data_IF_742993712550
#
_entry.id   IF_742993712550
#
_cell.length_a   1.000
_cell.length_b   1.000
_cell.length_c   1.000
_cell.angle_alpha   90.00
_cell.angle_beta   90.00
_cell.angle_gamma   90.00
#
_symmetry.space_group_name_H-M   'P 1'
#
loop_
_entity.id
_entity.type
_entity.pdbx_description
1 polymer ?
#
# COMPACT_ATOMS: atom_id res chain seq x y z
N UNK A 1 0.08 -7.85 3.87
CA UNK A 1 0.65 -8.23 2.85
C UNK A 1 0.08 -8.81 1.86
N UNK A 2 -1.11 -9.91 2.25
CA UNK A 2 -1.86 -10.46 1.17
C UNK A 2 -2.67 -9.88 0.53
N UNK A 3 -3.59 -8.53 0.44
CA UNK A 3 -3.90 -7.98 -0.31
C UNK A 3 -3.34 -7.41 -1.61
N UNK A 4 -1.87 -6.57 -1.49
CA UNK A 4 -1.20 -6.34 -1.82
C UNK A 4 -0.56 -7.46 -2.88
N UNK A 5 -0.49 -8.87 -2.54
CA UNK A 5 -0.18 -9.90 -3.47
C UNK A 5 -1.49 -10.20 -4.02
N UNK A 6 -2.79 -10.05 -3.66
CA UNK A 6 -3.93 -10.37 -4.47
C UNK A 6 -4.18 -9.24 -5.88
N UNK A 7 -3.98 -8.19 -5.43
CA UNK A 7 -4.01 -7.06 -6.16
C UNK A 7 -3.21 -6.94 -7.38
N UNK A 8 -1.58 -7.77 -6.84
CA UNK A 8 -0.83 -8.15 -8.16
C UNK A 8 -1.08 -9.03 -8.73
N UNK A 9 -1.62 -9.82 -8.33
CA UNK A 9 -1.76 -11.12 -9.09
C UNK A 9 -3.20 -10.86 -9.82
N UNK A 10 -4.09 -10.66 -9.53
CA UNK A 10 -5.64 -9.93 -10.54
C UNK A 10 -4.45 -9.09 -11.47
N UNK A 11 -3.88 -8.08 -11.14
CA UNK A 11 -3.06 -7.31 -12.61
C UNK A 11 -2.23 -7.93 -13.25
N UNK A 12 -1.30 -9.12 -12.97
CA UNK A 12 -0.14 -9.60 -13.51
C UNK A 12 -1.41 -10.82 -14.43
N UNK A 13 -2.69 -10.81 -14.56
CA UNK A 13 -3.25 -11.51 -15.35
C UNK A 13 -3.55 -10.42 -16.46
N UNK A 14 -3.97 -8.74 -16.24
CA UNK A 14 -4.82 -8.03 -16.51
C UNK A 14 -3.49 -7.97 -18.04
N UNK A 15 -2.24 -7.74 -17.24
CA UNK A 15 -1.01 -6.77 -17.96
C UNK A 15 -0.71 -8.46 -19.18
N UNK A 16 -0.64 -9.24 -18.66
CA UNK A 16 -0.15 -10.01 -19.75
C UNK A 16 -1.12 -10.68 -21.22
N UNK A 17 -2.33 -9.91 -20.70
CA UNK A 17 -3.12 -9.93 -22.17
C UNK A 17 -2.80 -9.08 -23.18
N UNK A 18 -2.36 -9.70 -24.46
CA UNK A 18 -2.12 -8.81 -25.50
C UNK A 18 -2.86 -7.81 -25.67
N UNK A 19 -2.53 -6.32 -26.11
CA UNK A 19 -3.57 -5.34 -26.37
C UNK A 19 -4.22 -4.85 -27.80
N UNK A 20 -3.60 -5.94 -28.53
CA UNK A 20 -3.43 -5.84 -29.71
C UNK A 20 -4.72 -7.00 -30.51
N UNK A 21 -5.52 -7.90 -29.67
CA UNK A 21 -6.91 -8.50 -29.58
C UNK A 21 -8.24 -7.77 -29.66
N UNK A 22 -8.16 -6.47 -29.33
CA UNK A 22 -9.13 -5.93 -27.90
C UNK A 22 -9.66 -4.92 -28.87
N UNK A 23 -9.32 -4.16 -29.88
CA UNK A 23 -9.22 -2.97 -30.41
C UNK A 23 -10.48 -2.79 -30.53
N UNK A 24 -12.00 -3.00 -30.68
CA UNK A 24 -12.80 -3.39 -31.66
C UNK A 24 -14.18 -3.26 -30.57
N UNK A 25 -13.75 -3.63 -29.93
CA UNK A 25 -15.46 -4.27 -28.75
C UNK A 25 -15.90 -2.83 -27.65
N UNK A 26 -17.01 -2.60 -27.78
CA UNK A 26 -17.45 -1.30 -27.20
C UNK A 26 -17.80 -2.00 -25.18
N UNK A 27 -18.37 -3.16 -25.41
CA UNK A 27 -18.44 -4.00 -24.16
C UNK A 27 -17.39 -4.27 -23.08
N UNK A 28 -16.18 -4.39 -24.00
CA UNK A 28 -14.67 -4.64 -23.39
C UNK A 28 -14.22 -2.91 -22.92
N UNK A 29 -14.08 -1.70 -24.07
CA UNK A 29 -14.45 -0.47 -23.36
C UNK A 29 -14.94 -0.46 -21.89
N UNK A 30 -16.12 -0.60 -21.83
CA UNK A 30 -17.11 -0.43 -20.42
C UNK A 30 -16.57 -1.49 -19.80
N UNK A 31 -15.79 -2.83 -20.00
CA UNK A 31 -15.44 -3.42 -18.86
C UNK A 31 -14.45 -2.93 -18.49
N UNK A 32 -13.07 -2.48 -19.57
CA UNK A 32 -11.92 -1.44 -18.70
C UNK A 32 -12.21 -0.47 -18.37
N UNK A 33 -12.92 0.34 -18.69
CA UNK A 33 -13.86 1.43 -17.93
C UNK A 33 -14.17 1.15 -16.18
N UNK A 34 -15.06 0.01 -16.25
CA UNK A 34 -15.48 -0.28 -15.26
C UNK A 34 -14.76 -0.69 -13.89
N UNK A 35 -13.93 -1.85 -14.67
CA UNK A 35 -12.82 -2.05 -13.71
C UNK A 35 -11.61 -1.55 -13.50
N UNK A 36 -11.13 -0.86 -14.31
CA UNK A 36 -10.27 0.28 -13.88
C UNK A 36 -10.39 1.42 -12.93
N UNK A 37 -11.94 1.90 -12.94
CA UNK A 37 -12.50 2.50 -11.96
C UNK A 37 -12.37 1.65 -10.57
N UNK A 38 -12.79 0.38 -10.81
CA UNK A 38 -13.11 -0.09 -9.53
C UNK A 38 -11.17 -0.64 -8.82
N UNK A 39 -10.61 -1.22 -9.39
CA UNK A 39 -9.10 -1.40 -9.29
C UNK A 39 -8.59 0.06 -8.96
N UNK A 40 -8.67 1.34 -9.00
CA UNK A 40 -8.25 2.72 -8.69
C UNK A 40 -8.94 3.00 -7.39
N UNK A 41 -10.35 2.53 -7.57
CA UNK A 41 -10.47 2.94 -6.07
C UNK A 41 -10.41 1.92 -5.13
N UNK A 42 -9.99 0.43 -5.15
CA UNK A 42 -9.41 -0.42 -4.73
C UNK A 42 -8.02 -0.16 -3.71
N UNK A 43 -7.10 0.67 -4.85
CA UNK A 43 -5.65 0.77 -4.65
C UNK A 43 -5.91 2.20 -3.98
N UNK A 44 -6.73 3.16 -4.19
CA UNK A 44 -6.59 4.52 -3.36
C UNK A 44 -7.56 4.15 -1.99
N UNK A 45 -8.59 2.92 -1.95
CA UNK A 45 -9.06 2.83 -0.25
C UNK A 45 -7.56 1.98 0.57
N UNK A 46 -6.83 1.04 -0.16
CA UNK A 46 -6.12 0.34 0.38
C UNK A 46 -4.92 1.00 0.66
N UNK A 47 -4.52 2.09 -0.03
CA UNK A 47 -3.35 3.14 0.19
C UNK A 47 -3.24 4.16 1.03
N UNK A 48 -4.76 4.36 1.26
CA UNK A 48 -5.43 5.38 2.69
C UNK A 48 -5.36 4.69 3.39
N UNK A 49 -5.82 3.27 3.86
CA UNK A 49 -5.70 2.27 5.21
C UNK A 49 -4.27 2.09 5.72
N UNK A 50 -3.63 1.53 4.36
CA UNK A 50 -1.81 0.87 5.06
C UNK A 50 -1.44 2.61 5.20
N UNK A 51 -1.52 3.92 4.39
CA UNK A 51 -1.40 5.16 5.44
C UNK A 51 -1.64 5.46 6.37
N UNK A 52 -3.08 5.24 7.11
CA UNK A 52 -3.72 5.49 8.53
C UNK A 52 -2.51 4.65 9.37
N UNK A 53 -2.64 3.00 8.87
CA UNK A 53 -1.85 2.12 9.72
C UNK A 53 -0.57 2.37 10.01
N UNK A 54 0.24 3.38 9.04
CA UNK A 54 1.90 3.50 8.76
C UNK A 54 1.88 5.06 9.73
N UNK A 55 1.26 5.57 9.60
CA UNK A 55 0.88 6.88 10.61
C UNK A 55 0.65 6.55 12.08
N UNK A 56 -0.38 5.82 12.61
CA UNK A 56 -0.38 5.30 13.88
C UNK A 56 0.69 4.42 14.35
N UNK A 57 1.07 3.67 13.56
CA UNK A 57 2.77 3.06 14.04
C UNK A 57 3.94 3.60 14.48
N UNK A 58 3.87 4.59 13.28
CA UNK A 58 4.77 5.69 13.56
C UNK A 58 4.70 6.96 14.73
N UNK A 59 3.55 6.93 15.04
CA UNK A 59 3.25 7.81 16.35
C UNK A 59 3.47 7.34 17.58
N UNK A 60 3.22 5.59 17.62
CA UNK A 60 3.32 4.86 18.77
C UNK A 60 4.76 4.93 18.99
N UNK A 61 5.76 4.70 18.28
CA UNK A 61 7.29 4.23 17.75
C UNK A 61 7.71 5.87 18.83
N UNK A 62 7.25 6.49 18.43
CA UNK A 62 8.28 8.28 18.62
C UNK A 62 7.29 7.86 20.15
N UNK A 63 6.23 7.89 20.87
CA UNK A 63 5.19 7.60 22.11
C UNK A 63 6.35 6.83 22.90
N UNK A 64 6.41 5.81 22.50
CA UNK A 64 6.95 4.45 23.02
C UNK A 64 8.80 4.69 23.02
N UNK A 65 9.36 5.59 22.27
CA UNK A 65 10.66 6.00 22.51
C UNK A 65 10.70 7.70 23.03
N UNK A 66 9.97 8.23 23.19
CA UNK A 66 10.14 9.30 24.39
C UNK A 66 9.61 8.68 25.86
N UNK A 67 8.50 7.79 25.89
CA UNK A 67 8.82 6.94 27.39
C UNK A 67 10.11 6.67 27.69
N UNK A 68 10.58 6.20 26.81
CA UNK A 68 12.08 4.85 27.46
C UNK A 68 13.26 6.57 27.27
N UNK A 69 12.60 7.52 26.70
CA UNK A 69 14.05 8.21 27.14
C UNK A 69 13.87 8.57 28.77
N UNK A 70 12.74 8.92 29.25
CA UNK A 70 12.19 9.32 30.34
C UNK A 70 12.21 8.30 31.77
N UNK A 71 12.04 6.87 31.10
CA UNK A 71 12.56 6.04 32.74
C UNK A 71 13.82 6.08 32.79
N UNK A 72 14.22 5.78 34.10
CA UNK A 72 15.32 5.25 34.16
C UNK A 72 15.34 4.06 34.89
N UNK A 73 13.93 3.37 35.13
CA UNK A 73 13.92 1.71 35.37
C UNK A 73 14.40 0.92 34.05
N UNK A 74 15.58 0.20 34.14
CA UNK A 74 16.76 -0.14 33.09
C UNK A 74 15.98 -1.21 31.92
N UNK A 75 15.18 -2.15 32.49
CA UNK A 75 14.52 -3.11 32.04
C UNK A 75 12.85 -2.59 31.35
N UNK A 76 12.29 -1.37 32.11
CA UNK A 76 11.05 -1.02 30.90
C UNK A 76 12.01 -0.10 30.09
N UNK A 77 13.00 0.54 30.09
CA UNK A 77 13.58 1.23 28.90
C UNK A 77 14.20 0.56 27.84
N UNK A 78 14.74 -0.39 28.22
CA UNK A 78 15.17 -1.98 26.98
C UNK A 78 13.63 -1.89 26.61
N UNK A 79 12.96 -2.20 26.73
CA UNK A 79 11.16 -2.62 26.63
C UNK A 79 10.94 -1.66 25.76
N UNK A 80 10.74 -0.44 25.86
CA UNK A 80 9.95 0.48 25.33
C UNK A 80 11.23 1.23 23.95
N UNK A 81 12.56 1.01 23.98
CA UNK A 81 13.39 1.16 23.10
C UNK A 81 13.09 -0.01 21.81
N UNK A 82 12.65 -1.42 22.45
CA UNK A 82 12.53 -2.05 21.95
C UNK A 82 11.23 -2.12 20.70
N UNK A 83 9.80 -2.04 21.65
CA UNK A 83 9.10 -1.50 20.98
C UNK A 83 8.72 -0.42 19.68
N UNK A 84 9.87 0.32 20.67
CA UNK A 84 10.00 2.11 19.60
C UNK A 84 10.58 1.53 18.34
N UNK A 85 11.85 0.54 18.24
CA UNK A 85 12.31 -0.38 16.80
C UNK A 85 11.29 -0.69 16.10
N UNK A 86 10.41 -1.90 16.67
CA UNK A 86 9.65 -2.80 16.28
C UNK A 86 8.75 -1.97 15.63
N UNK A 87 7.89 -0.70 16.11
CA UNK A 87 7.21 -0.01 15.47
C UNK A 87 7.36 0.97 14.38
N UNK A 88 8.48 0.98 14.56
CA UNK A 88 9.21 2.10 13.07
C UNK A 88 9.54 1.06 11.69
N UNK A 89 10.19 -0.16 12.44
CA UNK A 89 10.35 -0.91 10.88
C UNK A 89 8.40 -1.22 10.69
N UNK A 90 7.68 -1.45 11.63
CA UNK A 90 6.79 -1.85 10.98
C UNK A 90 5.50 -0.54 10.36
N UNK A 91 6.25 0.82 10.70
CA UNK A 91 5.18 1.90 10.13
C UNK A 91 5.73 1.82 8.53
N UNK A 92 7.52 1.54 8.55
CA UNK A 92 7.83 2.15 7.15
C UNK A 92 7.80 1.01 6.25
N UNK A 93 7.61 -0.47 6.63
CA UNK A 93 7.09 -1.54 5.77
C UNK A 93 5.62 -0.74 5.15
N UNK A 94 4.46 -0.41 5.82
CA UNK A 94 3.10 -0.18 5.19
C UNK A 94 3.23 1.54 4.00
N UNK A 95 4.62 2.01 4.61
CA UNK A 95 4.86 2.97 3.56
C UNK A 95 5.64 2.59 2.22
N UNK A 96 6.27 2.20 2.49
CA UNK A 96 7.18 0.67 1.89
C UNK A 96 5.76 0.28 0.59
N UNK A 97 5.14 -0.32 1.02
CA UNK A 97 3.58 -0.64 0.67
C UNK A 97 2.63 0.08 -0.06
N UNK A 98 2.62 1.80 0.39
CA UNK A 98 2.00 2.57 -0.61
C UNK A 98 2.77 3.22 -1.63
N UNK A 99 4.01 3.10 -1.59
CA UNK A 99 4.88 3.64 -2.40
C UNK A 99 5.01 2.80 -3.86
N UNK A 100 4.67 1.58 -3.71
CA UNK A 100 4.51 0.24 -4.19
C UNK A 100 3.46 0.35 -5.21
N UNK A 101 2.44 0.47 -4.06
CA UNK A 101 0.98 0.55 -4.71
C UNK A 101 0.55 2.01 -5.44
N UNK A 102 1.37 3.00 -5.26
CA UNK A 102 1.45 4.52 -6.01
C UNK A 102 2.25 4.34 -7.37
N UNK A 103 3.26 3.20 -7.76
CA UNK A 103 3.81 3.26 -8.73
C UNK A 103 3.25 2.29 -10.18
N UNK A 104 2.34 1.46 -9.02
CA UNK A 104 1.24 0.46 -9.51
C UNK A 104 0.18 1.04 -10.49
N UNK A 105 -0.55 2.49 -9.79
CA UNK A 105 -1.00 3.13 -9.91
C UNK A 105 -0.69 4.37 -11.57
N UNK A 106 0.92 4.80 -10.85
CA UNK A 106 1.47 5.47 -12.46
C UNK A 106 1.42 4.55 -13.86
N UNK A 107 1.84 3.39 -13.37
CA UNK A 107 2.08 2.07 -14.41
C UNK A 107 0.58 2.15 -15.06
N UNK A 108 -0.56 1.99 -14.93
CA UNK A 108 -1.88 1.86 -15.12
C UNK A 108 -1.89 2.92 -16.29
N UNK A 109 -1.74 4.37 -15.30
CA UNK A 109 -2.04 5.41 -16.15
C UNK A 109 -1.17 5.73 -17.36
N UNK A 110 0.08 5.72 -17.20
CA UNK A 110 0.67 5.40 -18.48
C UNK A 110 0.45 4.51 -19.59
N UNK A 111 -0.05 3.23 -19.21
CA UNK A 111 -0.49 2.27 -20.56
C UNK A 111 -1.98 2.67 -20.96
N UNK A 112 -2.66 3.40 -20.49
CA UNK A 112 -3.74 3.90 -20.94
C UNK A 112 -5.37 3.29 -20.48
N UNK A 113 -4.62 2.02 -19.47
CA UNK A 113 -5.83 1.84 -18.72
C UNK A 113 -6.66 2.36 -17.87
N UNK A 114 -6.30 3.57 -16.88
CA UNK A 114 -6.95 4.16 -16.49
C UNK A 114 -6.85 5.47 -17.41
N UNK A 115 -8.38 5.51 -17.78
CA UNK A 115 -8.86 7.40 -18.16
C UNK A 115 -9.65 7.75 -17.84
#
# INVERSE_FOLDING_TARGET
>A
MDSVKRIKKQYDSILKTDPSIFVTSDAYLKFIGTGSSEIRKEIVELTADLQHKGILKAAFAVGAGILGYFTEYLPLKIGLFAAAGGSAIAADMEFRSCYELDQLLELLDRRGYLR
#
